data_IF_948208240676
#
_entry.id   IF_948208240676
#
_cell.length_a   1.000
_cell.length_b   1.000
_cell.length_c   1.000
_cell.angle_alpha   90.00
_cell.angle_beta   90.00
_cell.angle_gamma   90.00
#
_symmetry.space_group_name_H-M   'P 1'
#
loop_
_entity.id
_entity.type
_entity.pdbx_description
1 polymer ?
#
# COMPACT_ATOMS: atom_id res chain seq x y z
N UNK A 1 12.29 -9.41 -3.63
CA UNK A 1 13.36 -9.83 -4.78
C UNK A 1 13.55 -8.93 -5.56
N UNK A 2 14.58 -8.64 -5.93
CA UNK A 2 15.29 -7.73 -6.70
C UNK A 2 15.33 -7.05 -8.21
N UNK A 3 14.41 -8.56 -8.34
CA UNK A 3 13.44 -8.53 -9.53
C UNK A 3 12.41 -8.45 -10.20
N UNK A 4 11.60 -8.01 -9.25
CA UNK A 4 10.21 -7.46 -8.93
C UNK A 4 10.24 -5.84 -9.31
N UNK A 5 9.35 -5.67 -10.30
CA UNK A 5 9.07 -4.47 -11.60
C UNK A 5 8.66 -3.34 -10.10
N UNK A 6 8.42 -3.49 -8.87
CA UNK A 6 8.26 -2.61 -7.80
C UNK A 6 8.72 -2.45 -6.67
N UNK A 7 10.13 -2.79 -6.70
CA UNK A 7 11.43 -2.89 -5.49
C UNK A 7 11.35 -1.47 -5.27
N UNK A 8 11.36 -0.32 -5.82
CA UNK A 8 11.22 0.59 -5.12
C UNK A 8 10.34 1.40 -4.55
N UNK A 9 9.19 0.47 -4.71
CA UNK A 9 7.87 0.98 -3.47
C UNK A 9 8.55 0.57 -2.04
N UNK A 10 9.48 0.13 -1.86
CA UNK A 10 9.57 -0.53 -0.56
C UNK A 10 10.70 0.30 0.31
N UNK A 11 10.64 0.22 1.73
CA UNK A 11 11.72 0.45 2.29
C UNK A 11 13.11 -0.69 2.65
N UNK A 12 13.09 -1.17 2.02
CA UNK A 12 14.14 -2.30 1.69
C UNK A 12 13.83 -3.38 2.54
N UNK A 13 15.26 -4.71 2.37
CA UNK A 13 14.26 -5.93 3.25
C UNK A 13 14.42 -5.96 4.24
N UNK A 14 15.26 -5.23 5.45
CA UNK A 14 15.25 -5.40 6.85
C UNK A 14 13.75 -5.34 7.45
N UNK A 15 13.01 -6.48 7.68
CA UNK A 15 11.97 -6.15 8.48
C UNK A 15 11.31 -5.30 9.46
N UNK A 16 12.92 -5.28 10.91
CA UNK A 16 12.73 -4.22 11.71
C UNK A 16 12.88 -2.81 11.27
N UNK A 17 13.75 -2.05 10.04
CA UNK A 17 13.66 -0.66 9.59
C UNK A 17 12.20 -0.70 8.54
N UNK A 18 11.38 -1.60 7.94
CA UNK A 18 10.81 -1.66 7.30
C UNK A 18 9.30 -1.13 7.88
N UNK A 19 9.59 -1.68 9.51
CA UNK A 19 8.30 -1.68 10.34
C UNK A 19 8.65 -0.59 11.33
N UNK A 20 9.97 0.06 11.70
CA UNK A 20 10.05 1.86 12.11
C UNK A 20 9.66 2.61 11.09
N UNK A 21 9.86 2.87 9.59
CA UNK A 21 9.57 3.76 9.16
C UNK A 21 8.30 3.41 8.47
N UNK A 22 7.92 2.80 8.24
CA UNK A 22 6.00 2.22 8.16
C UNK A 22 5.73 2.82 9.09
N UNK A 23 5.68 2.52 10.29
CA UNK A 23 5.37 3.11 11.92
C UNK A 23 5.24 4.59 11.82
N UNK A 24 6.57 5.35 11.76
CA UNK A 24 6.41 7.24 11.14
C UNK A 24 6.09 7.36 10.08
N UNK A 25 5.89 6.53 9.23
CA UNK A 25 4.86 7.08 7.78
C UNK A 25 3.03 7.23 8.80
N UNK A 26 3.05 5.97 9.20
CA UNK A 26 1.70 5.79 9.84
C UNK A 26 1.38 7.09 11.05
N UNK A 27 2.29 7.19 11.69
CA UNK A 27 1.96 8.65 12.41
C UNK A 27 2.06 9.62 12.03
N UNK A 28 2.60 9.80 10.98
CA UNK A 28 2.88 11.11 10.52
C UNK A 28 1.74 11.59 9.40
N UNK A 29 0.95 10.66 8.39
CA UNK A 29 -0.39 10.79 8.27
C UNK A 29 -1.39 10.95 9.49
N UNK A 30 -1.56 10.37 10.42
CA UNK A 30 -2.93 9.93 10.87
C UNK A 30 -2.76 11.43 11.91
N UNK A 31 -1.54 12.08 11.90
CA UNK A 31 -1.37 13.31 12.99
C UNK A 31 -1.96 12.53 14.30
N UNK A 32 -1.80 11.87 14.35
CA UNK A 32 -2.05 11.24 15.92
C UNK A 32 -3.61 11.38 16.51
N UNK A 33 -4.44 12.53 15.68
CA UNK A 33 -6.09 12.35 15.95
C UNK A 33 -6.60 12.30 14.65
N UNK A 34 -7.39 11.48 14.37
CA UNK A 34 -7.78 11.28 13.01
C UNK A 34 -9.04 12.50 12.81
N UNK A 35 -9.44 13.20 13.81
CA UNK A 35 -10.46 13.95 13.43
C UNK A 35 -9.83 15.37 13.00
N UNK A 36 -8.63 15.73 13.17
CA UNK A 36 -7.41 17.09 12.37
C UNK A 36 -8.01 16.72 11.44
N UNK A 37 -8.31 18.32 10.66
CA UNK A 37 -8.18 18.64 9.44
C UNK A 37 -7.52 18.13 8.38
N UNK A 38 -5.85 17.41 8.47
CA UNK A 38 -5.02 17.29 7.97
C UNK A 38 -4.60 15.74 8.22
N UNK A 39 -5.55 14.91 8.80
CA UNK A 39 -5.54 13.42 9.44
C UNK A 39 -5.76 12.68 8.47
N UNK A 40 -4.93 11.99 7.48
CA UNK A 40 -6.01 10.86 6.69
C UNK A 40 -4.78 9.26 7.30
N UNK A 41 -5.97 8.46 6.89
CA UNK A 41 -5.84 7.15 7.05
C UNK A 41 -4.65 6.37 6.31
N UNK A 42 -3.72 6.24 7.29
CA UNK A 42 -2.57 5.38 6.21
C UNK A 42 -3.10 3.97 6.04
N UNK A 43 -2.68 3.72 4.67
CA UNK A 43 -3.13 2.06 3.93
C UNK A 43 -1.55 1.57 3.70
N UNK A 44 -1.54 0.40 4.36
CA UNK A 44 -0.48 -0.54 4.54
C UNK A 44 -0.26 -1.09 3.36
N UNK A 45 0.67 -1.66 2.24
CA UNK A 45 0.41 -2.22 1.03
C UNK A 45 2.03 -2.94 1.05
N UNK A 46 2.13 -4.13 0.47
CA UNK A 46 0.61 -4.98 0.01
C UNK A 46 0.59 -6.11 0.73
N UNK A 47 -0.39 -6.44 1.34
CA UNK A 47 -0.73 -7.34 2.43
C UNK A 47 -0.96 -8.82 1.83
N UNK A 48 -0.05 -9.67 1.62
CA UNK A 48 1.36 -9.75 1.95
C UNK A 48 2.56 -10.92 1.10
N UNK A 49 3.29 -10.20 1.49
CA UNK A 49 4.55 -11.14 1.30
C UNK A 49 4.43 -10.92 -0.59
N UNK A 50 4.03 -9.56 -1.00
CA UNK A 50 4.23 -9.37 -2.28
C UNK A 50 5.41 -9.28 -3.31
N UNK A 51 6.47 -8.46 -2.48
CA UNK A 51 7.89 -8.31 -3.11
C UNK A 51 8.51 -9.52 -3.23
N UNK A 52 8.26 -11.11 -2.97
CA UNK A 52 9.06 -11.98 -3.58
C UNK A 52 8.24 -13.36 -4.30
N UNK A 53 7.55 -12.68 -5.37
CA UNK A 53 6.47 -13.55 -6.28
C UNK A 53 7.78 -14.22 -7.02
N UNK A 54 7.29 -15.33 -7.21
CA UNK A 54 8.15 -16.47 -8.09
C UNK A 54 8.18 -15.85 -9.55
N UNK A 55 9.78 -15.76 -9.37
CA UNK A 55 10.63 -15.84 -10.68
C UNK A 55 10.94 -14.52 -10.74
N UNK A 56 10.25 -13.03 -9.67
CA UNK A 56 10.20 -11.94 -9.74
C UNK A 56 9.35 -11.56 -10.64
N UNK A 57 7.97 -12.23 -11.11
CA UNK A 57 6.81 -11.65 -12.10
C UNK A 57 5.94 -11.04 -10.65
N UNK A 58 5.72 -9.91 -11.14
CA UNK A 58 4.52 -9.15 -10.39
C UNK A 58 3.19 -9.63 -10.70
N UNK A 59 2.51 -10.27 -9.33
CA UNK A 59 1.69 -10.49 -8.83
C UNK A 59 1.42 -12.21 -8.97
N UNK A 60 2.85 -12.63 -9.62
CA UNK A 60 2.87 -13.93 -9.26
C UNK A 60 3.05 -14.65 -7.81
N UNK A 61 2.67 -16.15 -7.57
CA UNK A 61 2.87 -16.75 -6.25
C UNK A 61 3.76 -16.02 -5.29
N UNK A 62 3.83 -16.44 -3.97
CA UNK A 62 4.87 -15.97 -3.07
C UNK A 62 5.09 -17.81 -2.50
N UNK A 63 6.15 -18.49 -2.57
CA UNK A 63 6.59 -19.59 -2.62
C UNK A 63 7.30 -18.88 -0.56
N UNK A 64 6.17 -18.60 0.71
CA UNK A 64 7.08 -18.49 1.43
C UNK A 64 6.48 -19.57 2.45
N UNK A 65 7.57 -19.79 3.57
CA UNK A 65 7.04 -20.71 4.49
C UNK A 65 6.04 -20.13 6.13
N UNK A 66 5.29 -20.76 6.29
CA UNK A 66 5.32 -20.28 7.71
C UNK A 66 6.09 -19.40 8.68
N UNK A 67 7.08 -20.22 9.10
CA UNK A 67 8.45 -19.48 9.43
C UNK A 67 8.59 -17.97 9.00
N UNK A 68 8.83 -18.02 7.99
CA UNK A 68 9.35 -16.71 7.45
C UNK A 68 8.08 -15.64 7.06
N UNK A 69 6.80 -16.09 6.87
CA UNK A 69 6.12 -14.92 7.16
C UNK A 69 5.86 -14.71 8.62
N UNK A 70 5.85 -15.19 9.86
CA UNK A 70 6.58 -14.68 10.61
C UNK A 70 7.66 -13.44 11.07
N UNK A 71 8.82 -14.13 10.49
CA UNK A 71 10.21 -13.89 11.18
C UNK A 71 10.40 -12.58 10.36
N UNK A 72 9.78 -12.12 8.89
CA UNK A 72 10.23 -11.36 8.05
C UNK A 72 8.94 -10.40 6.97
N UNK A 73 7.63 -11.10 7.30
CA UNK A 73 6.69 -10.23 6.54
C UNK A 73 5.62 -9.63 7.47
N UNK A 74 5.12 -10.48 8.23
CA UNK A 74 4.50 -10.12 9.23
C UNK A 74 4.60 -8.93 10.21
N UNK A 75 5.99 -8.75 10.66
CA UNK A 75 6.57 -7.58 11.41
C UNK A 75 6.29 -6.41 11.13
N UNK A 76 6.54 -5.83 10.05
CA UNK A 76 6.68 -4.45 9.63
C UNK A 76 4.93 -4.17 9.11
N UNK A 77 4.21 -5.00 9.28
CA UNK A 77 2.42 -4.55 9.47
C UNK A 77 2.04 -4.79 10.50
N UNK A 78 2.76 -5.46 11.48
CA UNK A 78 1.91 -5.68 12.62
C UNK A 78 2.41 -4.08 13.83
N UNK A 79 4.10 -4.07 13.31
CA UNK A 79 4.41 -2.56 14.02
C UNK A 79 3.32 -1.14 13.50
N UNK A 80 3.45 -1.12 12.17
CA UNK A 80 2.66 0.10 11.66
C UNK A 80 1.05 -0.18 11.34
N UNK A 81 0.28 -1.15 12.55
CA UNK A 81 -0.82 -1.23 12.62
C UNK A 81 -0.96 -1.05 14.50
N UNK A 82 -0.02 -1.23 14.99
CA UNK A 82 0.25 -0.77 16.40
C UNK A 82 0.19 0.66 16.41
N UNK A 83 1.45 1.15 15.84
CA UNK A 83 1.41 2.43 15.25
C UNK A 83 0.11 3.12 15.03
N UNK A 84 -1.00 2.67 15.12
CA UNK A 84 -2.38 3.48 14.19
C UNK A 84 -2.75 3.39 13.11
N UNK A 85 -2.26 2.42 12.19
CA UNK A 85 -2.94 2.34 10.82
C UNK A 85 -3.93 1.54 10.50
N UNK A 86 -4.95 1.87 9.62
CA UNK A 86 -6.56 2.04 10.11
C UNK A 86 -7.04 1.36 8.82
N UNK A 87 -5.79 0.83 7.33
CA UNK A 87 -6.53 0.67 5.99
C UNK A 87 -5.44 -0.63 6.07
N UNK A 88 -5.85 -1.55 5.49
CA UNK A 88 -4.94 -2.68 4.53
C UNK A 88 -5.30 -2.70 3.41
N UNK A 89 -3.82 -2.88 2.37
CA UNK A 89 -4.40 -3.10 1.01
C UNK A 89 -3.82 -4.84 0.88
N UNK A 90 -4.92 -5.02 0.42
CA UNK A 90 -4.73 -7.07 -0.01
C UNK A 90 -3.39 -6.87 -1.40
N UNK A 91 -2.71 -7.77 -1.78
CA UNK A 91 -1.98 -8.46 -2.56
C UNK A 91 -2.21 -8.98 -3.78
N UNK A 92 -1.67 -8.90 -4.78
CA UNK A 92 -1.97 -9.52 -6.02
C UNK A 92 -2.02 -10.97 -6.35
N UNK A 93 -0.43 -11.33 -5.52
CA UNK A 93 -0.17 -12.84 -5.63
C UNK A 93 -1.09 -14.00 -4.68
N UNK A 94 -0.64 -15.43 -4.39
CA UNK A 94 -1.13 -15.87 -3.36
C UNK A 94 0.03 -16.45 -3.14
N UNK A 95 -0.23 -17.07 -1.69
CA UNK A 95 0.60 -17.98 -0.74
C UNK A 95 0.00 -19.33 -0.36
N UNK A 96 0.74 -20.50 -0.86
CA UNK A 96 0.21 -21.60 -0.69
C UNK A 96 -0.93 -21.72 -1.35
N UNK A 97 -1.24 -21.46 -2.92
CA UNK A 97 -2.03 -21.60 -3.53
C UNK A 97 -3.39 -20.49 -3.33
N UNK A 98 -3.66 -19.62 -2.00
CA UNK A 98 -4.64 -18.90 -2.00
C UNK A 98 -4.73 -17.55 -1.70
N UNK A 99 -5.06 -17.08 -3.04
CA UNK A 99 -4.84 -15.41 -3.58
C UNK A 99 -4.72 -14.42 -1.93
N UNK A 100 -4.39 -13.72 -1.82
CA UNK A 100 -4.35 -12.64 -0.55
C UNK A 100 -5.14 -12.17 -0.40
N UNK A 101 -6.31 -11.55 -1.33
CA UNK A 101 -7.18 -10.89 -1.25
C UNK A 101 -8.50 -12.00 -0.67
N UNK A 102 -8.56 -13.61 -1.03
CA UNK A 102 -9.23 -14.24 -0.72
C UNK A 102 -8.74 -14.76 0.24
N UNK A 103 -7.90 -14.57 1.35
CA UNK A 103 -7.06 -15.55 2.70
C UNK A 103 -8.29 -14.83 3.93
N UNK A 104 -8.55 -15.86 4.12
CA UNK A 104 -9.47 -15.85 5.38
C UNK A 104 -8.41 -15.96 6.47
N UNK A 105 -7.40 -16.98 6.15
CA UNK A 105 -6.15 -17.00 7.60
C UNK A 105 -6.16 -15.29 8.00
N UNK A 106 -5.17 -14.70 6.68
CA UNK A 106 -4.53 -13.48 6.75
C UNK A 106 -5.52 -12.29 6.65
N UNK A 107 -6.36 -12.44 6.59
CA UNK A 107 -7.63 -10.91 6.84
C UNK A 107 -8.20 -10.89 7.99
N UNK A 108 -8.73 -12.25 8.48
CA UNK A 108 -9.97 -12.40 9.47
C UNK A 108 -8.44 -13.47 10.59
N UNK A 109 -8.04 -14.22 10.37
CA UNK A 109 -7.84 -14.88 11.97
C UNK A 109 -6.39 -14.04 12.25
N UNK A 110 -5.30 -13.43 11.32
CA UNK A 110 -4.63 -13.27 11.88
C UNK A 110 -4.50 -11.64 12.02
N UNK A 111 -5.30 -10.81 10.54
CA UNK A 111 -5.69 -9.44 11.38
C UNK A 111 -6.74 -9.02 12.01
N UNK A 112 -7.64 -9.57 12.18
CA UNK A 112 -8.74 -9.44 12.63
C UNK A 112 -9.22 -10.21 13.83
N UNK A 113 -8.43 -11.05 14.52
CA UNK A 113 -8.77 -12.62 15.65
C UNK A 113 -7.51 -11.73 16.57
N UNK A 114 -6.14 -12.14 16.07
CA UNK A 114 -4.92 -11.95 17.01
C UNK A 114 -4.57 -10.50 16.92
N UNK A 115 -4.66 -9.98 16.00
CA UNK A 115 -3.90 -8.12 15.80
C UNK A 115 -5.13 -7.23 16.32
N UNK A 116 -6.24 -8.03 16.31
CA UNK A 116 -7.66 -6.65 16.66
C UNK A 116 -7.29 -5.74 15.75
N UNK A 117 -7.46 -5.46 15.02
CA UNK A 117 -6.76 -4.67 13.66
C UNK A 117 -8.50 -4.05 13.76
N UNK A 118 -8.75 -2.84 13.89
CA UNK A 118 -10.17 -2.42 13.83
C UNK A 118 -10.66 -1.28 12.43
N UNK A 119 -9.69 -1.48 11.64
CA UNK A 119 -9.67 -0.58 10.55
C UNK A 119 -10.58 -1.35 9.20
N UNK A 120 -10.37 -0.70 7.79
CA UNK A 120 -11.16 -2.01 6.52
C UNK A 120 -9.91 -2.47 5.99
N UNK A 121 -10.08 -3.42 5.35
CA UNK A 121 -9.03 -4.00 4.24
C UNK A 121 -10.06 -3.15 2.81
N UNK A 122 -9.17 -2.64 2.37
CA UNK A 122 -9.35 -2.87 0.82
C UNK A 122 -8.55 -3.69 -0.03
N UNK A 123 -9.01 -3.93 -1.72
CA UNK A 123 -8.31 -4.75 -2.42
C UNK A 123 -7.79 -4.07 -3.26
N UNK A 124 -6.62 -4.81 -3.69
CA UNK A 124 -5.67 -3.89 -4.76
C UNK A 124 -6.33 -3.65 -6.10
N UNK A 125 -5.94 -2.75 -7.14
CA UNK A 125 -6.96 -2.65 -8.13
C UNK A 125 -7.36 -4.45 -9.23
N UNK A 126 -8.59 -4.51 -9.08
CA UNK A 126 -8.83 -5.34 -9.93
C UNK A 126 -8.28 -7.10 -8.99
N UNK A 127 -7.91 -6.98 -7.88
CA UNK A 127 -7.76 -8.03 -7.28
C UNK A 127 -8.53 -8.99 -6.99
N UNK A 128 -9.73 -8.44 -7.03
CA UNK A 128 -10.94 -9.64 -6.54
C UNK A 128 -11.77 -10.35 -7.42
N UNK A 129 -11.41 -9.91 -9.26
CA UNK A 129 -11.23 -10.39 -10.28
C UNK A 129 -10.31 -11.04 -10.51
N UNK A 130 -9.12 -11.28 -10.36
CA UNK A 130 -7.64 -11.89 -10.19
C UNK A 130 -8.11 -13.07 -9.55
N UNK A 131 -8.84 -13.57 -8.81
CA UNK A 131 -9.06 -14.65 -7.63
C UNK A 131 -9.55 -15.47 -9.27
N UNK A 132 -10.57 -15.12 -9.70
CA UNK A 132 -10.88 -16.21 -11.15
C UNK A 132 -10.33 -15.76 -11.89
N UNK A 133 -9.47 -14.99 -12.21
CA UNK A 133 -9.25 -14.22 -14.14
C UNK A 133 -7.51 -14.90 -14.13
N UNK A 134 -7.16 -14.66 -12.81
CA UNK A 134 -5.49 -14.98 -12.81
C UNK A 134 -4.87 -16.34 -11.89
N UNK A 135 -5.92 -16.34 -10.75
CA UNK A 135 -5.72 -17.31 -9.88
C UNK A 135 -6.50 -18.47 -9.92
N UNK A 136 -7.75 -18.26 -10.86
CA UNK A 136 -7.88 -19.98 -11.61
C UNK A 136 -8.53 -20.51 -10.34
N UNK A 137 -8.99 -20.00 -9.25
CA UNK A 137 -9.74 -21.02 -7.69
C UNK A 137 -11.03 -20.05 -7.32
N UNK A 138 -11.72 -19.58 -8.04
CA UNK A 138 -12.85 -19.05 -7.92
C UNK A 138 -13.67 -19.31 -9.63
N UNK A 139 -14.62 -20.40 -10.20
CA UNK A 139 -14.97 -20.59 -11.11
C UNK A 139 -15.91 -19.07 -11.97
N UNK A 140 -16.44 -18.52 -11.77
CA UNK A 140 -16.81 -16.82 -11.72
C UNK A 140 -16.76 -15.68 -10.54
N UNK A 141 -16.81 -14.29 -11.57
CA UNK A 141 -16.41 -13.41 -10.41
C UNK A 141 -17.57 -13.05 -9.42
N UNK A 142 -18.68 -13.55 -9.58
CA UNK A 142 -19.66 -13.67 -8.06
C UNK A 142 -19.21 -14.69 -7.36
N UNK A 143 -18.43 -15.73 -7.58
CA UNK A 143 -17.98 -16.81 -5.88
C UNK A 143 -16.29 -16.21 -5.80
N UNK A 144 -15.86 -15.39 -6.64
CA UNK A 144 -14.26 -14.49 -6.43
C UNK A 144 -14.92 -13.29 -5.12
N UNK A 145 -15.88 -12.47 -5.91
CA UNK A 145 -16.14 -11.70 -4.84
C UNK A 145 -17.06 -12.37 -3.48
N UNK A 146 -17.55 -13.13 -3.84
CA UNK A 146 -18.02 -14.00 -1.77
C UNK A 146 -16.40 -14.25 -1.80
N UNK A 147 -15.76 -15.23 -2.13
CA UNK A 147 -14.61 -15.61 -1.29
C UNK A 147 -13.83 -14.23 -0.67
N UNK A 148 -13.42 -13.30 -1.53
CA UNK A 148 -13.34 -11.89 -0.62
C UNK A 148 -13.65 -11.28 0.21
N UNK A 149 -14.81 -11.00 -0.49
CA UNK A 149 -15.50 -10.40 1.30
C UNK A 149 -15.89 -11.40 2.28
N UNK A 150 -16.10 -12.53 2.37
CA UNK A 150 -15.88 -13.96 3.29
C UNK A 150 -14.44 -13.62 4.28
N UNK A 151 -13.34 -13.72 3.25
CA UNK A 151 -12.32 -13.61 3.86
C UNK A 151 -12.09 -12.40 4.74
N UNK A 152 -12.85 -11.32 4.14
CA UNK A 152 -12.41 -9.97 5.23
C UNK A 152 -12.15 -9.15 4.69
N UNK A 153 -12.19 -8.86 3.21
CA UNK A 153 -11.92 -7.44 2.11
C UNK A 153 -13.48 -6.55 2.41
N UNK A 154 -13.35 -5.78 3.00
CA UNK A 154 -14.23 -4.78 2.62
C UNK A 154 -14.48 -4.15 1.40
N UNK A 155 -13.57 -3.35 0.80
CA UNK A 155 -13.65 -2.58 -0.65
C UNK A 155 -13.20 -3.76 -1.64
N UNK A 156 -13.93 -3.02 -2.58
CA UNK A 156 -13.29 -3.39 -4.12
C UNK A 156 -12.62 -2.20 -4.96
N UNK A 157 -11.37 -2.09 -4.82
CA UNK A 157 -10.74 -1.40 -5.78
C UNK A 157 -10.41 -1.39 -7.13
N UNK A 158 -11.44 -0.20 -7.83
CA UNK A 158 -11.52 0.08 -9.19
C UNK A 158 -12.17 -1.08 -10.48
N UNK A 159 -12.56 -1.88 -9.15
CA UNK A 159 -13.20 -3.14 -9.86
C UNK A 159 -14.82 -2.97 -9.99
N UNK A 160 -15.18 -3.97 -10.36
CA UNK A 160 -16.83 -4.58 -10.33
C UNK A 160 -17.35 -5.92 -9.59
N UNK A 161 -16.61 -6.56 -9.03
CA UNK A 161 -16.97 -7.79 -8.57
C UNK A 161 -17.92 -7.94 -7.35
N UNK A 162 -17.56 -6.42 -6.55
CA UNK A 162 -18.82 -6.50 -5.10
C UNK A 162 -19.82 -6.18 -6.08
N UNK A 163 -19.94 -5.72 -7.21
CA UNK A 163 -21.57 -5.60 -7.51
C UNK A 163 -22.24 -6.73 -7.81
N UNK A 164 -21.33 -7.98 -7.98
CA UNK A 164 -22.33 -9.68 -8.07
C UNK A 164 -22.91 -10.10 -6.56
N UNK A 165 -22.58 -9.46 -5.65
CA UNK A 165 -22.68 -9.88 -4.42
C UNK A 165 -24.12 -8.99 -3.97
N UNK A 166 -25.13 -8.40 -4.44
CA UNK A 166 -26.58 -8.34 -5.00
C UNK A 166 -26.89 -9.38 -5.11
N UNK A 167 -26.82 -10.12 -6.40
CA UNK A 167 -27.03 -10.93 -6.52
C UNK A 167 -26.71 -12.97 -5.64
N UNK A 168 -25.78 -12.47 -5.19
CA UNK A 168 -25.23 -13.58 -4.34
C UNK A 168 -26.27 -13.70 -2.82
N UNK A 169 -26.74 -12.18 -2.34
CA UNK A 169 -27.44 -12.01 -0.88
C UNK A 169 -28.81 -12.98 -1.30
N UNK A 170 -29.30 -11.98 -2.57
CA UNK A 170 -30.99 -12.61 -3.24
C UNK A 170 -31.26 -14.06 -3.13
N UNK A 171 -29.88 -14.55 -3.40
CA UNK A 171 -30.11 -16.09 -4.19
C UNK A 171 -29.49 -16.86 -2.92
N UNK A 172 -29.17 -16.43 -1.85
CA UNK A 172 -29.20 -17.00 -0.84
C UNK A 172 -28.28 -17.55 -0.36
N UNK A 173 -26.88 -17.27 -0.92
CA UNK A 173 -25.45 -17.97 -1.50
C UNK A 173 -24.70 -17.21 -0.27
N UNK A 174 -24.97 -16.11 0.30
CA UNK A 174 -23.93 -15.33 1.11
C UNK A 174 -25.10 -14.84 1.97
N UNK A 175 -24.75 -14.46 3.40
CA UNK A 175 -25.97 -13.92 4.37
C UNK A 175 -25.44 -12.24 4.10
N UNK A 176 -26.68 -11.46 4.29
CA UNK A 176 -26.32 -9.45 4.03
C UNK A 176 -25.66 -9.32 5.60
N UNK A 177 -25.75 -9.97 6.77
CA UNK A 177 -24.90 -9.65 7.55
C UNK A 177 -23.28 -9.59 7.56
N UNK A 178 -22.70 -10.30 6.48
CA UNK A 178 -21.36 -10.50 5.79
C UNK A 178 -21.23 -9.06 5.09
N UNK A 179 -22.18 -8.92 4.47
CA UNK A 179 -22.30 -7.20 3.64
C UNK A 179 -21.87 -6.07 4.90
N UNK A 180 -22.94 -6.60 5.67
CA UNK A 180 -23.33 -4.96 6.71
C UNK A 180 -22.12 -5.07 7.82
N UNK A 181 -21.16 -6.18 7.63
CA UNK A 181 -20.09 -6.52 8.48
C UNK A 181 -18.92 -5.58 7.71
N UNK A 182 -18.82 -5.64 6.41
CA UNK A 182 -18.00 -4.88 5.57
C UNK A 182 -17.90 -3.06 5.64
N UNK A 183 -19.47 -3.13 5.09
CA UNK A 183 -19.95 -1.65 5.63
C UNK A 183 -19.56 -0.77 6.92
N UNK A 184 -19.90 -1.47 7.74
CA UNK A 184 -19.67 -1.26 8.91
C UNK A 184 -18.63 -0.91 9.35
N UNK A 185 -17.50 -1.65 8.95
CA UNK A 185 -15.93 -1.04 9.19
C UNK A 185 -15.64 0.27 8.72
N UNK A 186 -16.21 0.40 7.32
CA UNK A 186 -15.70 1.24 6.08
C UNK A 186 -16.05 2.59 7.14
N UNK A 187 -17.74 3.09 7.41
CA UNK A 187 -18.54 3.90 7.60
C UNK A 187 -18.00 4.01 9.34
N UNK A 188 -17.30 2.95 10.17
CA UNK A 188 -16.71 3.80 11.05
C UNK A 188 -15.37 4.54 10.73
N UNK A 189 -14.95 4.20 10.02
CA UNK A 189 -13.54 4.75 9.87
C UNK A 189 -14.27 6.59 9.51
N UNK A 190 -15.26 7.08 8.66
CA UNK A 190 -15.96 7.77 7.92
C UNK A 190 -16.28 8.73 9.28
N UNK A 191 -17.15 7.96 10.06
CA UNK A 191 -17.48 8.32 11.58
C UNK A 191 -16.34 8.93 12.64
N UNK A 192 -15.09 8.27 12.68
CA UNK A 192 -14.51 8.66 13.24
C UNK A 192 -13.48 9.61 13.15
N UNK A 193 -13.32 9.61 11.74
CA UNK A 193 -12.84 10.84 10.99
C UNK A 193 -13.62 12.61 11.56
N UNK A 194 -14.72 12.31 11.03
CA UNK A 194 -15.87 13.24 11.36
C UNK A 194 -16.52 13.68 9.62
N UNK A 195 -16.47 13.20 9.10
CA UNK A 195 -16.60 13.07 7.83
C UNK A 195 -18.35 13.47 7.53
N UNK A 196 -18.99 12.95 7.90
CA UNK A 196 -20.04 13.72 8.10
C UNK A 196 -20.73 14.98 8.41
N UNK A 197 -19.79 15.17 9.42
CA UNK A 197 -19.97 16.68 9.88
C UNK A 197 -19.39 18.09 9.47
N UNK A 198 -18.16 17.47 8.53
CA UNK A 198 -16.79 18.09 8.08
C UNK A 198 -16.62 17.30 6.64
N UNK A 199 -17.70 17.62 5.26
CA UNK A 199 -17.46 16.46 4.11
C UNK A 199 -16.66 17.25 3.12
N UNK A 200 -16.40 19.01 3.49
CA UNK A 200 -15.88 19.75 2.64
C UNK A 200 -14.75 20.34 3.53
N UNK A 201 -13.74 20.53 2.33
CA UNK A 201 -12.10 20.87 2.00
C UNK A 201 -11.93 22.72 1.77
N UNK A 202 -10.99 23.44 1.60
CA UNK A 202 -11.03 24.50 1.30
C UNK A 202 -10.18 24.01 0.75
N UNK A 203 -10.13 24.24 -1.33
CA UNK A 203 -9.33 23.89 -2.20
C UNK A 203 -7.98 25.34 -1.99
N UNK A 204 -8.55 26.72 -1.34
CA UNK A 204 -7.59 27.32 -1.36
C UNK A 204 -6.45 26.81 -0.38
N UNK A 205 -6.09 25.83 0.47
CA UNK A 205 -5.62 25.78 1.11
C UNK A 205 -4.56 24.62 0.60
N UNK A 206 -5.06 23.99 -0.35
CA UNK A 206 -3.90 23.21 -1.11
C UNK A 206 -3.04 23.91 -1.93
N UNK A 207 -3.27 24.93 -2.67
CA UNK A 207 -2.24 26.04 -2.69
C UNK A 207 -1.29 26.64 -2.43
N UNK A 208 -1.79 26.64 -1.30
CA UNK A 208 -0.46 27.62 -0.07
C UNK A 208 0.01 26.14 0.44
N UNK A 209 -0.50 24.95 1.39
CA UNK A 209 0.90 24.01 1.48
C UNK A 209 1.41 22.94 0.32
N UNK A 210 0.78 22.85 -0.56
CA UNK A 210 1.52 22.28 -1.72
C UNK A 210 2.50 22.90 -2.48
N UNK A 211 3.86 22.05 -2.13
CA UNK A 211 5.13 22.80 -2.54
C UNK A 211 5.68 24.16 -1.96
N UNK A 212 5.17 23.99 -0.30
CA UNK A 212 5.54 25.17 0.44
C UNK A 212 7.17 25.40 0.21
N UNK A 213 7.79 26.54 0.89
CA UNK A 213 8.97 26.18 1.15
C UNK A 213 9.53 25.17 2.52
N UNK A 214 8.94 24.84 3.15
CA UNK A 214 8.91 23.99 4.43
C UNK A 214 9.23 22.72 3.62
N UNK A 215 7.90 22.28 2.74
CA UNK A 215 7.93 21.17 2.16
C UNK A 215 9.39 20.62 0.80
N UNK A 216 9.63 21.78 0.29
CA UNK A 216 10.37 21.79 -0.46
C UNK A 216 11.74 21.61 0.05
N UNK A 217 12.15 22.40 1.04
CA UNK A 217 13.23 21.80 2.09
C UNK A 217 13.55 20.62 2.85
N UNK A 218 12.28 19.92 3.45
CA UNK A 218 12.14 18.91 3.67
C UNK A 218 12.35 17.97 2.44
N UNK A 219 12.48 17.75 1.27
CA UNK A 219 12.05 17.16 0.04
C UNK A 219 13.48 17.08 -0.22
N UNK A 220 14.42 17.94 -0.11
CA UNK A 220 15.61 18.56 -0.42
C UNK A 220 16.59 17.05 0.67
N UNK A 221 16.02 17.83 1.93
CA UNK A 221 16.77 16.72 2.85
C UNK A 221 16.48 15.27 2.77
N UNK A 222 15.68 15.20 2.47
CA UNK A 222 15.28 13.93 2.17
C UNK A 222 16.40 12.97 1.10
N UNK A 223 16.34 13.77 -0.20
CA UNK A 223 16.74 13.45 -1.46
C UNK A 223 18.37 13.11 -0.84
N UNK A 224 18.81 14.06 -0.57
CA UNK A 224 20.20 13.93 0.19
C UNK A 224 20.25 12.84 0.91
N UNK A 225 19.47 12.83 2.25
CA UNK A 225 19.62 11.63 3.12
C UNK A 225 19.70 10.32 1.99
N UNK A 226 19.30 9.92 1.18
CA UNK A 226 18.94 8.85 0.40
C UNK A 226 20.24 8.13 -0.44
N UNK A 227 20.39 9.35 -0.84
CA UNK A 227 21.90 9.14 -1.68
C UNK A 227 22.71 8.26 -0.57
N UNK A 228 23.30 6.78 -1.87
CA UNK A 228 24.35 6.08 -0.88
C UNK A 228 25.49 6.31 -2.06
N UNK A 229 26.58 6.05 -1.64
CA UNK A 229 28.13 6.19 -1.61
C UNK A 229 28.47 4.57 -1.71
N UNK A 230 28.42 3.79 -3.02
CA UNK A 230 28.68 2.49 -3.09
C UNK A 230 30.00 2.54 -3.54
N UNK A 231 30.74 3.68 -4.20
CA UNK A 231 31.83 3.42 -4.41
C UNK A 231 33.15 4.99 -4.76
N UNK A 232 33.96 5.05 -4.10
CA UNK A 232 34.73 6.13 -4.02
C UNK A 232 36.19 6.07 -4.44
N UNK A 233 36.59 5.51 -5.72
CA UNK A 233 37.95 5.48 -5.67
C UNK A 233 38.39 6.42 -6.05
N UNK A 234 40.01 6.72 -4.94
CA UNK A 234 41.01 7.10 -4.84
C UNK A 234 40.43 8.63 -4.98
N UNK A 235 39.82 8.59 -3.86
CA UNK A 235 39.01 9.53 -3.01
C UNK A 235 38.41 10.75 -3.88
N UNK A 236 37.79 10.67 -5.37
CA UNK A 236 37.14 11.59 -5.86
C UNK A 236 36.36 12.32 -5.89
N UNK A 237 35.58 11.64 -4.92
CA UNK A 237 34.54 12.57 -4.02
C UNK A 237 34.70 13.03 -2.67
N UNK A 238 34.65 14.25 -2.16
CA UNK A 238 33.86 15.16 -2.72
C UNK A 238 34.53 15.99 -3.75
N UNK A 239 33.81 16.27 -4.74
CA UNK A 239 34.48 16.97 -6.17
C UNK A 239 34.97 18.09 -5.52
N UNK A 240 36.45 18.46 -6.36
CA UNK A 240 37.24 19.63 -6.12
C UNK A 240 36.28 20.68 -7.20
N UNK A 241 36.28 21.92 -5.83
CA UNK A 241 35.07 23.21 -6.06
C UNK A 241 35.97 23.90 -7.10
N UNK A 242 37.10 23.81 -7.78
CA UNK A 242 37.90 24.63 -8.70
C UNK A 242 37.78 23.66 -9.87
N UNK A 243 37.11 22.94 -10.38
CA UNK A 243 36.63 22.19 -11.75
C UNK A 243 35.42 23.20 -12.17
N UNK A 244 35.61 23.19 -13.61
CA UNK A 244 35.07 24.44 -14.32
C UNK A 244 34.33 23.79 -14.85
N UNK A 245 34.12 22.70 -15.37
CA UNK A 245 33.20 21.80 -16.46
C UNK A 245 33.21 20.47 -15.81
N UNK A 246 31.95 20.06 -15.96
CA UNK A 246 31.18 18.65 -15.46
C UNK A 246 30.31 18.21 -16.98
N UNK A 247 30.86 17.28 -17.19
CA UNK A 247 29.62 16.61 -18.08
C UNK A 247 28.64 15.72 -17.52
N UNK A 248 27.37 16.21 -17.42
CA UNK A 248 26.53 14.82 -16.87
C UNK A 248 25.99 14.04 -17.95
N UNK A 249 25.96 12.63 -17.95
CA UNK A 249 25.91 11.87 -19.20
C UNK A 249 25.10 10.85 -18.83
N UNK A 250 23.94 10.39 -19.73
CA UNK A 250 23.36 9.15 -19.46
C UNK A 250 21.98 9.26 -19.95
N UNK A 251 20.93 8.39 -19.85
CA UNK A 251 19.48 8.52 -20.67
C UNK A 251 18.40 9.52 -19.32
N UNK A 252 19.13 9.62 -18.30
CA UNK A 252 18.74 10.44 -17.24
C UNK A 252 19.41 11.96 -17.28
N UNK A 253 20.18 12.28 -18.05
CA UNK A 253 20.74 13.45 -17.90
C UNK A 253 20.27 14.64 -18.08
N UNK A 254 19.45 14.66 -19.12
CA UNK A 254 18.19 15.72 -19.36
C UNK A 254 17.20 15.25 -19.65
N UNK A 255 16.29 14.41 -18.81
CA UNK A 255 14.83 13.95 -18.55
C UNK A 255 14.30 13.95 -17.64
N UNK A 256 13.75 14.99 -17.58
CA UNK A 256 12.35 15.91 -16.50
C UNK A 256 11.37 14.37 -15.79
N UNK A 257 11.05 13.68 -16.92
CA UNK A 257 10.06 13.15 -16.68
C UNK A 257 10.43 11.59 -15.90
N UNK A 258 11.65 11.29 -16.14
CA UNK A 258 12.33 10.12 -15.32
C UNK A 258 12.37 10.48 -14.14
N UNK A 259 12.70 11.90 -13.21
CA UNK A 259 12.52 12.08 -12.02
C UNK A 259 11.77 12.24 -11.05
N UNK A 260 10.10 11.56 -12.06
CA UNK A 260 8.93 11.89 -11.57
C UNK A 260 8.75 10.43 -10.71
N UNK A 261 7.93 10.01 -9.64
CA UNK A 261 7.59 9.19 -8.86
C UNK A 261 6.45 8.94 -9.61
N UNK A 262 6.34 6.95 -9.31
CA UNK A 262 4.98 5.86 -10.36
C UNK A 262 3.97 6.75 -9.97
N UNK A 263 3.59 7.58 -8.64
CA UNK A 263 2.58 7.74 -8.35
C UNK A 263 2.47 9.54 -8.49
N UNK A 264 3.13 10.29 -8.90
CA UNK A 264 3.05 11.71 -9.47
C UNK A 264 1.81 11.92 -10.33
N UNK A 265 1.31 12.59 -9.94
CA UNK A 265 0.23 13.09 -10.98
C UNK A 265 1.07 13.72 -12.69
N UNK A 266 0.05 13.61 -13.49
CA UNK A 266 0.09 14.15 -14.41
C UNK A 266 0.39 15.38 -14.48
N UNK A 267 1.99 15.60 -15.31
CA UNK A 267 2.29 16.98 -15.18
C UNK A 267 2.08 17.53 -17.05
N UNK A 268 2.00 18.43 -17.32
CA UNK A 268 1.78 19.50 -18.26
C UNK A 268 3.04 19.54 -19.13
N UNK A 269 3.86 19.07 -20.07
CA UNK A 269 5.15 19.36 -20.54
C UNK A 269 5.07 20.86 -21.21
N UNK A 270 6.16 21.89 -19.62
CA UNK A 270 6.26 23.14 -20.49
C UNK A 270 7.51 23.49 -20.91
#
# INVERSE_FOLDING_TARGET
>A
DPRWSRVEETFGEDPVLSGRLGAAMVIGLGSGDLSREYATIATLKHFLAYAVPEGGQNGNYASVGTRDLHENFLPPFQEAIDAGALSVMTSYNSIDGIPCTANYYLLTQLLRNEWRFRGFVVSDLYSIEGVHESHFVAPTIEEAAMQAVSAGADIDLGGNAFMNLTHAVQSGKISEAVIDTAVCRVLRMKFEMGLFEHPYVNPKSATKVVRSEEHIRLAHKVAQSSIVLLKNKNSILPLNKKIKKVAVVGPNADNRYNMLGDYTAPQEDE
#
